data_IF_305538025008
#
_entry.id   IF_305538025008
#
_cell.length_a   1.000
_cell.length_b   1.000
_cell.length_c   1.000
_cell.angle_alpha   90.00
_cell.angle_beta   90.00
_cell.angle_gamma   90.00
#
_symmetry.space_group_name_H-M   'P 1'
#
loop_
_entity.id
_entity.type
_entity.pdbx_description
1 polymer ?
#
# COMPACT_ATOMS: atom_id res chain seq x y z
N UNK A 1 15.83 -2.73 5.54
CA UNK A 1 13.94 -3.42 6.02
C UNK A 1 13.11 -3.12 4.31
N UNK A 2 12.32 -3.45 4.16
CA UNK A 2 11.54 -3.41 2.83
C UNK A 2 10.07 -2.52 3.43
N UNK A 3 9.35 -1.52 2.85
CA UNK A 3 8.47 -0.79 2.77
C UNK A 3 7.50 -0.94 1.88
N UNK A 4 6.29 -0.88 1.49
CA UNK A 4 5.46 -1.21 0.45
C UNK A 4 4.24 0.38 0.49
N UNK A 5 4.20 1.32 -0.14
CA UNK A 5 3.18 2.47 -0.06
C UNK A 5 2.96 2.89 -1.14
N UNK A 6 1.46 3.54 -0.80
CA UNK A 6 1.22 4.77 -2.21
C UNK A 6 1.09 5.56 -1.60
N UNK A 7 1.89 6.27 -2.91
CA UNK A 7 2.03 8.14 -2.76
C UNK A 7 2.11 8.80 -4.06
N UNK A 8 1.65 9.60 -4.27
CA UNK A 8 1.73 10.73 -5.58
C UNK A 8 3.07 11.43 -5.98
N UNK A 9 4.45 10.83 -4.92
CA UNK A 9 5.42 11.91 -4.95
C UNK A 9 5.79 11.92 -6.63
N UNK A 10 5.76 10.85 -7.52
CA UNK A 10 5.76 11.30 -8.82
C UNK A 10 5.22 12.36 -9.96
N UNK A 11 3.87 12.29 -9.14
CA UNK A 11 2.56 13.10 -9.89
C UNK A 11 2.85 14.42 -9.82
N UNK A 12 2.87 15.31 -10.65
CA UNK A 12 3.28 16.72 -10.46
C UNK A 12 1.96 17.37 -10.46
N UNK A 13 0.86 16.86 -11.16
CA UNK A 13 -0.17 17.00 -10.71
C UNK A 13 -1.38 16.94 -9.36
N UNK A 14 -0.41 16.32 -8.67
CA UNK A 14 -1.00 15.99 -7.48
C UNK A 14 -2.77 15.10 -7.76
N UNK A 15 -2.84 14.58 -8.87
CA UNK A 15 -4.03 13.70 -9.26
C UNK A 15 -4.17 12.72 -9.22
N UNK A 16 -2.87 12.06 -9.71
CA UNK A 16 -3.02 10.52 -9.58
C UNK A 16 -1.92 10.19 -8.56
N UNK A 17 -1.86 8.35 -8.77
CA UNK A 17 -0.96 7.83 -7.51
C UNK A 17 -0.41 6.41 -8.14
N UNK A 18 0.62 5.83 -7.32
CA UNK A 18 1.39 4.59 -7.51
C UNK A 18 1.55 4.13 -6.38
N UNK A 19 1.85 2.86 -6.36
CA UNK A 19 2.39 2.24 -5.42
C UNK A 19 4.07 2.17 -5.68
N UNK A 20 4.53 2.41 -4.21
CA UNK A 20 6.30 2.22 -4.60
C UNK A 20 6.95 1.26 -3.24
N UNK A 21 7.67 0.43 -3.62
CA UNK A 21 8.52 -0.20 -2.75
C UNK A 21 9.85 0.59 -2.10
N UNK A 22 9.96 1.01 -1.00
CA UNK A 22 11.47 1.19 -0.25
C UNK A 22 12.27 0.25 0.11
N UNK A 23 13.16 -0.17 -0.17
CA UNK A 23 14.52 -0.82 0.44
C UNK A 23 15.70 -0.07 1.50
N UNK A 24 15.83 -0.71 2.47
CA UNK A 24 17.00 0.10 3.22
C UNK A 24 18.00 -1.05 3.31
N UNK A 25 19.31 -0.98 3.66
CA UNK A 25 20.45 -2.15 3.36
C UNK A 25 21.08 -1.28 5.16
N UNK A 26 20.52 -0.52 5.83
CA UNK A 26 21.46 0.30 6.51
C UNK A 26 20.83 0.57 7.87
N UNK A 27 19.77 -0.68 8.52
CA UNK A 27 18.75 -0.26 9.16
C UNK A 27 17.68 0.75 9.41
N UNK A 28 17.64 1.27 7.99
CA UNK A 28 16.32 2.43 8.36
C UNK A 28 16.93 3.73 7.83
N UNK A 29 18.12 3.77 7.89
CA UNK A 29 18.58 5.10 8.42
C UNK A 29 18.61 5.89 7.11
N UNK A 30 18.75 5.16 5.45
CA UNK A 30 18.27 5.66 4.25
C UNK A 30 17.37 4.45 3.67
N UNK A 31 16.74 5.22 3.06
CA UNK A 31 15.93 4.41 1.70
C UNK A 31 15.69 4.53 0.26
N UNK A 32 15.55 3.27 -0.33
CA UNK A 32 15.92 3.78 -2.22
C UNK A 32 13.89 3.15 -2.64
N UNK A 33 13.55 4.05 -2.78
CA UNK A 33 11.86 3.74 -3.37
C UNK A 33 11.70 3.42 -4.58
N UNK A 34 11.26 2.09 -5.27
CA UNK A 34 11.12 1.91 -6.55
C UNK A 34 9.91 1.95 -6.54
N UNK A 35 9.02 2.70 -7.97
CA UNK A 35 8.10 2.81 -8.74
C UNK A 35 7.37 1.15 -8.81
N UNK A 36 6.46 0.45 -8.75
CA UNK A 36 6.04 -0.89 -8.95
C UNK A 36 4.73 -1.31 -9.97
N UNK A 37 4.06 0.37 -9.96
CA UNK A 37 2.90 0.47 -10.90
C UNK A 37 3.49 0.89 -12.46
N UNK A 38 3.48 0.17 -13.42
CA UNK A 38 3.83 0.49 -14.65
C UNK A 38 2.71 1.83 -15.19
N UNK A 39 1.57 1.91 -14.99
CA UNK A 39 0.51 3.43 -14.86
C UNK A 39 -0.18 3.57 -14.16
N UNK A 40 -0.02 4.90 -13.82
CA UNK A 40 -0.48 5.49 -12.80
C UNK A 40 -2.43 4.84 -12.69
N UNK A 41 -2.32 5.15 -11.74
CA UNK A 41 -4.04 4.92 -10.87
C UNK A 41 -4.76 6.20 -10.56
N UNK A 42 -5.63 6.55 -11.53
CA UNK A 42 -6.80 8.19 -10.85
C UNK A 42 -7.13 7.85 -9.62
N UNK A 43 -7.62 9.08 -9.60
CA UNK A 43 -8.15 9.66 -8.08
C UNK A 43 -9.68 8.78 -8.68
N UNK A 44 -10.13 7.81 -7.67
CA UNK A 44 -11.30 8.08 -8.00
C UNK A 44 -12.43 8.70 -6.98
N UNK A 45 -12.84 9.45 -7.86
CA UNK A 45 -14.25 10.18 -7.52
C UNK A 45 -15.40 9.35 -8.21
N UNK A 46 -16.23 9.15 -7.38
CA UNK A 46 -17.61 8.81 -7.75
C UNK A 46 -17.68 7.66 -8.78
N UNK A 47 -16.91 6.84 -8.76
CA UNK A 47 -16.79 6.22 -10.54
C UNK A 47 -17.61 4.88 -9.69
N UNK A 48 -17.54 4.47 -8.46
CA UNK A 48 -18.40 3.11 -7.84
C UNK A 48 -19.46 3.49 -7.63
N UNK A 49 -20.39 3.81 -8.73
CA UNK A 49 -22.09 4.43 -8.52
C UNK A 49 -22.77 3.79 -7.96
N UNK A 50 -22.38 1.98 -7.64
CA UNK A 50 -23.21 1.33 -7.63
C UNK A 50 -23.33 0.39 -6.10
N UNK A 51 -21.87 0.16 -5.55
CA UNK A 51 -21.34 -0.20 -4.54
C UNK A 51 -20.94 0.85 -3.75
N UNK A 52 -19.67 1.58 -4.14
CA UNK A 52 -19.63 2.91 -3.06
C UNK A 52 -18.75 3.89 -3.76
N UNK A 53 -19.14 4.97 -4.40
CA UNK A 53 -18.59 5.83 -5.25
C UNK A 53 -17.58 6.48 -4.33
N UNK A 54 -17.13 6.42 -3.34
CA UNK A 54 -15.92 6.89 -2.38
C UNK A 54 -14.82 6.10 -2.36
N UNK A 55 -15.10 4.73 -2.33
CA UNK A 55 -14.38 3.97 -1.87
C UNK A 55 -13.50 3.38 -2.66
N UNK A 56 -11.88 3.30 -2.39
CA UNK A 56 -10.71 3.24 -3.36
C UNK A 56 -10.25 1.65 -3.35
N UNK A 57 -10.86 1.01 -1.89
CA UNK A 57 -10.39 -0.71 -1.44
C UNK A 57 -8.98 0.16 -0.52
N UNK A 58 -8.97 -0.89 0.72
CA UNK A 58 -7.84 -0.39 1.87
C UNK A 58 -6.40 -0.72 1.10
N UNK A 59 -5.49 0.35 1.46
CA UNK A 59 -4.56 0.22 0.95
C UNK A 59 -3.86 -0.56 1.46
N UNK A 60 -3.36 -2.05 0.97
CA UNK A 60 -1.93 -2.51 1.73
C UNK A 60 -0.74 -2.26 1.59
N UNK A 61 -0.47 -2.53 3.20
CA UNK A 61 0.84 -1.90 3.30
C UNK A 61 1.49 -3.53 3.69
N UNK A 62 3.06 -3.36 2.53
CA UNK A 62 3.73 -4.70 3.26
C UNK A 62 5.10 -3.80 4.32
N UNK A 63 5.66 -4.39 5.11
CA UNK A 63 6.93 -4.36 5.31
C UNK A 63 7.30 -5.94 5.95
N UNK A 64 8.77 -5.58 5.60
CA UNK A 64 9.50 -7.18 6.01
C UNK A 64 10.42 -7.00 7.39
N UNK A 65 10.34 -8.04 8.12
CA UNK A 65 11.40 -8.26 9.10
C UNK A 65 13.04 -8.14 9.00
N UNK A 66 13.65 -7.29 9.05
CA UNK A 66 15.30 -7.00 8.47
C UNK A 66 15.88 -7.65 9.41
N UNK A 67 15.44 -8.02 10.85
CA UNK A 67 16.47 -8.31 11.83
C UNK A 67 17.30 -9.99 11.37
N UNK A 68 16.28 -10.41 10.76
CA UNK A 68 16.13 -12.10 10.04
C UNK A 68 15.12 -12.52 11.01
N UNK A 69 14.66 -12.25 12.12
CA UNK A 69 14.62 -12.94 13.38
C UNK A 69 13.06 -13.75 12.95
N UNK A 70 12.75 -12.84 11.85
CA UNK A 70 11.60 -13.34 10.65
C UNK A 70 11.90 -13.65 9.66
N UNK A 71 11.82 -14.90 8.86
CA UNK A 71 11.09 -14.98 7.34
C UNK A 71 9.70 -14.01 7.10
N UNK A 72 10.01 -13.89 6.10
CA UNK A 72 8.74 -13.18 5.41
C UNK A 72 8.19 -11.87 5.78
N UNK A 73 6.83 -11.53 4.72
CA UNK A 73 6.76 -10.03 4.96
C UNK A 73 5.49 -9.59 5.69
N UNK A 74 5.16 -8.99 7.12
CA UNK A 74 4.34 -8.59 7.30
C UNK A 74 2.86 -7.33 6.45
N UNK A 75 1.85 -7.69 6.33
CA UNK A 75 1.32 -6.98 5.68
C UNK A 75 -0.16 -6.32 6.47
N UNK A 76 -0.62 -5.60 6.34
CA UNK A 76 -1.80 -4.92 6.37
C UNK A 76 -3.33 -4.69 5.36
N UNK A 77 -4.25 -5.32 5.62
CA UNK A 77 -5.28 -5.46 4.51
C UNK A 77 -6.64 -4.81 5.14
N UNK A 78 -7.49 -4.57 4.17
CA UNK A 78 -9.04 -4.55 4.47
C UNK A 78 -9.59 -5.87 4.36
N UNK A 79 -10.06 -6.62 4.91
CA UNK A 79 -10.95 -7.25 5.19
C UNK A 79 -12.51 -7.19 5.73
N UNK A 80 -13.10 -7.33 4.65
CA UNK A 80 -14.74 -6.81 4.37
C UNK A 80 -15.47 -8.26 4.95
N UNK A 81 -16.20 -8.42 6.15
CA UNK A 81 -16.81 -9.50 6.55
C UNK A 81 -18.10 -9.44 6.04
N UNK A 82 -18.87 -10.49 6.37
CA UNK A 82 -20.25 -10.65 6.10
C UNK A 82 -21.34 -9.61 6.66
N UNK A 83 -21.14 -8.57 7.19
CA UNK A 83 -22.06 -7.64 7.89
C UNK A 83 -21.22 -6.56 7.71
N UNK A 84 -20.46 -5.95 6.55
CA UNK A 84 -19.97 -5.20 5.52
C UNK A 84 -19.41 -4.40 7.04
N UNK A 85 -18.71 -4.77 7.93
CA UNK A 85 -17.37 -4.30 8.41
C UNK A 85 -16.14 -4.02 7.97
N UNK A 86 -15.72 -3.24 7.33
CA UNK A 86 -14.07 -2.48 6.90
C UNK A 86 -13.33 -3.13 8.45
N UNK A 87 -12.75 -3.92 8.57
CA UNK A 87 -11.60 -4.32 9.97
C UNK A 87 -10.14 -5.01 8.77
N UNK A 88 -9.18 -3.65 9.65
CA UNK A 88 -8.18 -3.75 9.35
C UNK A 88 -7.43 -5.12 9.60
N UNK A 89 -6.53 -6.13 8.82
CA UNK A 89 -6.17 -7.08 9.59
C UNK A 89 -4.45 -7.08 9.11
N UNK A 90 -3.92 -7.58 10.02
CA UNK A 90 -2.62 -7.70 10.06
C UNK A 90 -2.11 -9.34 9.20
N UNK A 91 -1.72 -9.20 8.88
CA UNK A 91 -1.03 -10.68 8.52
C UNK A 91 0.61 -11.06 7.86
N UNK A 92 0.98 -11.84 8.13
CA UNK A 92 2.49 -12.51 8.21
C UNK A 92 2.47 -13.43 6.98
N UNK A 93 3.24 -13.27 5.47
CA UNK A 93 3.26 -14.18 4.17
C UNK A 93 4.35 -14.12 4.28
#
# INVERSE_FOLDING_TARGET
MAACYYSRETDTTNYKFDRFCATSTNGGASWTATRVTTTSSPPIHATDVLLNAFYMGDYDTLANDQTGANTGFIGTFEVNNITGNANLQATKF
#
